data_IF_099874183288
#
_entry.id   IF_099874183288
#
_cell.length_a   1.000
_cell.length_b   1.000
_cell.length_c   1.000
_cell.angle_alpha   90.00
_cell.angle_beta   90.00
_cell.angle_gamma   90.00
#
_symmetry.space_group_name_H-M   'P 1'
#
loop_
_entity.id
_entity.type
_entity.pdbx_description
1 polymer ?
#
# COMPACT_ATOMS: atom_id res chain seq x y z
N UNK A 1 -2.35 17.22 -1.44
CA UNK A 1 -2.25 16.43 -0.34
C UNK A 1 -2.49 17.02 0.98
N UNK A 2 -2.07 18.56 1.72
CA UNK A 2 -2.13 19.27 2.62
C UNK A 2 -3.95 19.29 3.02
N UNK A 3 -4.50 19.08 1.70
CA UNK A 3 -6.04 19.40 2.18
C UNK A 3 -6.68 18.31 2.91
N UNK A 4 -5.85 16.85 2.41
CA UNK A 4 -6.47 15.55 2.87
C UNK A 4 -6.41 15.72 4.01
N UNK A 5 -4.84 16.17 4.48
CA UNK A 5 -4.59 16.12 5.76
C UNK A 5 -5.01 16.20 7.05
N UNK A 6 -5.72 17.82 6.19
CA UNK A 6 -6.57 18.26 7.12
C UNK A 6 -7.64 17.90 7.89
N UNK A 7 -8.32 17.17 7.13
CA UNK A 7 -9.49 16.18 7.60
C UNK A 7 -8.91 15.48 9.03
N UNK A 8 -9.90 15.49 10.08
CA UNK A 8 -9.44 14.76 11.41
C UNK A 8 -9.12 12.96 11.60
N UNK A 9 -9.72 12.52 10.62
CA UNK A 9 -8.86 11.32 10.78
C UNK A 9 -7.98 10.74 9.82
N UNK A 10 -7.98 11.64 9.30
CA UNK A 10 -6.33 11.30 8.10
C UNK A 10 -5.41 11.30 8.52
N UNK A 11 -4.25 10.43 8.77
CA UNK A 11 -3.14 10.70 9.30
C UNK A 11 -2.05 10.35 8.52
N UNK A 12 -2.44 9.82 7.06
CA UNK A 12 -1.53 9.77 5.99
C UNK A 12 -2.18 10.12 4.73
N UNK A 13 -1.57 10.56 3.73
CA UNK A 13 -1.54 10.91 2.61
C UNK A 13 -0.53 10.74 1.51
N UNK A 14 -0.73 9.53 0.78
CA UNK A 14 0.15 9.91 -0.84
C UNK A 14 -0.10 9.99 -2.38
N UNK A 15 0.59 10.77 -2.66
CA UNK A 15 0.53 11.32 -4.27
C UNK A 15 0.49 10.22 -4.98
N UNK A 16 -0.20 10.62 -6.59
CA UNK A 16 0.23 9.48 -7.35
C UNK A 16 1.43 9.90 -7.93
N UNK A 17 2.57 8.83 -8.10
CA UNK A 17 3.83 8.89 -9.00
C UNK A 17 3.80 8.49 -10.14
N UNK A 18 4.61 8.50 -11.15
CA UNK A 18 4.46 8.14 -12.18
C UNK A 18 5.93 7.88 -12.78
N UNK A 19 5.99 6.67 -13.69
CA UNK A 19 7.64 6.45 -13.97
C UNK A 19 7.61 7.39 -15.12
N UNK A 20 9.14 7.74 -15.72
CA UNK A 20 9.59 8.30 -16.57
C UNK A 20 9.06 8.50 -17.80
N UNK A 21 8.39 6.89 -18.44
CA UNK A 21 7.64 6.38 -19.82
C UNK A 21 6.20 7.20 -19.19
N UNK A 22 5.74 7.91 -18.31
CA UNK A 22 4.49 8.63 -17.85
C UNK A 22 3.66 7.48 -17.86
N UNK A 23 4.23 6.26 -17.39
CA UNK A 23 2.91 5.04 -16.78
C UNK A 23 2.85 5.06 -15.27
N UNK A 24 2.04 5.08 -14.68
CA UNK A 24 1.53 4.69 -13.48
C UNK A 24 2.77 4.39 -12.37
N UNK A 25 3.67 4.58 -11.66
CA UNK A 25 4.15 3.79 -10.56
C UNK A 25 3.49 3.25 -9.71
N UNK A 26 2.47 4.51 -9.36
CA UNK A 26 1.88 4.49 -7.76
C UNK A 26 0.69 4.77 -7.46
N UNK A 27 -0.14 4.35 -7.59
CA UNK A 27 -1.56 4.75 -7.23
C UNK A 27 -2.27 4.08 -6.08
N UNK A 28 -1.86 3.95 -4.81
CA UNK A 28 -2.28 3.45 -3.26
C UNK A 28 -1.58 2.05 -3.58
N UNK A 29 -1.40 1.59 -2.19
CA UNK A 29 -0.36 0.14 -1.50
C UNK A 29 -1.89 -0.80 -1.40
N UNK A 30 -1.90 -1.87 -2.11
CA UNK A 30 -2.83 -2.96 -1.23
C UNK A 30 -2.24 -4.06 -0.60
N UNK A 31 -2.63 -4.20 0.18
CA UNK A 31 -1.79 -5.35 1.32
C UNK A 31 -1.92 -6.44 1.44
N UNK A 32 -1.39 -7.23 0.99
CA UNK A 32 -1.83 -8.93 0.83
C UNK A 32 -1.56 -9.27 -0.49
N UNK A 33 -0.85 -8.36 -1.55
CA UNK A 33 -1.03 -8.97 -2.50
C UNK A 33 0.66 -9.68 -2.81
N UNK A 34 0.69 -10.76 -3.62
CA UNK A 34 1.67 -11.38 -3.36
C UNK A 34 2.17 -11.82 -2.29
N UNK A 35 1.40 -12.41 -1.30
CA UNK A 35 1.68 -12.43 0.38
C UNK A 35 2.45 -11.56 1.17
N UNK A 36 2.19 -10.09 0.41
CA UNK A 36 3.40 -8.95 1.56
C UNK A 36 2.03 -7.62 0.75
N UNK A 37 2.17 -6.78 0.07
CA UNK A 37 2.03 -6.09 -0.22
C UNK A 37 1.95 -5.36 -1.93
N UNK A 38 1.45 -4.53 -2.75
CA UNK A 38 1.56 -4.28 -4.44
C UNK A 38 1.17 -3.15 -4.48
N UNK A 39 1.49 -2.33 -5.64
CA UNK A 39 1.04 -1.28 -5.92
C UNK A 39 -0.20 -1.61 -7.16
N UNK A 40 -1.13 -1.22 -6.48
CA UNK A 40 -2.60 -1.18 -7.54
C UNK A 40 -2.28 -0.09 -8.62
N UNK A 41 -2.73 -0.70 -9.53
CA UNK A 41 -2.64 -0.10 -11.17
C UNK A 41 -1.62 0.03 -11.55
N UNK A 42 -0.49 -0.53 -11.30
CA UNK A 42 0.90 -0.64 -11.59
C UNK A 42 1.30 -1.06 -13.45
N UNK A 43 1.54 0.08 -14.11
CA UNK A 43 1.84 0.60 -15.56
C UNK A 43 1.01 0.74 -16.53
N UNK A 44 -0.40 1.10 -15.38
CA UNK A 44 -1.38 1.60 -16.37
C UNK A 44 -0.94 3.05 -16.95
N UNK A 45 -2.03 3.33 -17.49
CA UNK A 45 -1.60 4.19 -18.11
C UNK A 45 -1.73 5.65 -17.16
N UNK A 46 -1.23 6.53 -17.58
CA UNK A 46 -1.65 8.29 -16.89
C UNK A 46 -3.10 9.24 -16.97
N UNK A 47 -4.27 8.48 -17.94
CA UNK A 47 -5.08 8.97 -18.18
C UNK A 47 -6.18 7.94 -18.11
N UNK A 48 -5.64 6.39 -17.51
CA UNK A 48 -6.52 5.75 -17.02
C UNK A 48 -7.36 5.88 -15.86
N UNK A 49 -8.79 5.79 -16.07
CA UNK A 49 -9.70 5.87 -14.91
C UNK A 49 -9.02 4.71 -13.71
N UNK A 50 -8.91 3.70 -14.20
CA UNK A 50 -8.23 2.44 -13.42
C UNK A 50 -9.84 2.02 -12.80
N UNK A 51 -9.67 0.79 -11.87
CA UNK A 51 -10.86 -0.30 -11.46
C UNK A 51 -12.11 1.12 -10.65
N UNK A 52 -13.32 0.65 -11.20
CA UNK A 52 -14.21 1.86 -10.75
C UNK A 52 -13.69 3.40 -10.65
N UNK A 53 -12.84 4.04 -11.42
CA UNK A 53 -12.56 5.45 -11.15
C UNK A 53 -11.98 5.84 -10.05
N UNK A 54 -10.85 4.69 -9.67
CA UNK A 54 -9.98 4.91 -8.69
C UNK A 54 -8.89 5.73 -8.66
N UNK A 55 -8.38 5.59 -10.04
CA UNK A 55 -7.38 6.97 -10.17
C UNK A 55 -7.30 8.10 -10.72
N UNK A 56 -9.16 8.51 -10.47
CA UNK A 56 -9.66 9.77 -10.65
C UNK A 56 -9.80 10.76 -9.39
N UNK A 57 -9.82 9.55 -8.24
CA UNK A 57 -10.60 10.38 -6.94
C UNK A 57 -9.57 10.26 -6.05
N UNK A 58 -9.49 10.94 -4.95
CA UNK A 58 -8.93 10.96 -3.82
C UNK A 58 -9.67 9.49 -2.92
N UNK A 59 -8.75 8.69 -2.25
CA UNK A 59 -9.72 7.52 -1.69
C UNK A 59 -8.69 6.42 -0.52
N UNK A 60 -9.44 6.29 -0.01
CA UNK A 60 -8.83 5.01 1.29
C UNK A 60 -8.31 3.70 0.63
N UNK A 61 -6.79 3.98 1.11
CA UNK A 61 -6.22 2.74 0.50
C UNK A 61 -5.37 2.29 1.32
N UNK A 62 -5.15 0.62 1.67
CA UNK A 62 -4.20 -0.13 2.63
C UNK A 62 -2.97 0.54 3.35
N UNK A 63 -2.24 1.28 2.28
CA UNK A 63 -0.62 1.98 2.31
C UNK A 63 -0.42 2.77 1.24
N UNK A 64 0.45 3.92 1.06
CA UNK A 64 0.98 4.39 0.13
C UNK A 64 2.64 4.44 0.52
N UNK A 65 2.92 4.59 -0.53
CA UNK A 65 4.65 4.91 -0.49
C UNK A 65 5.15 5.65 0.01
N UNK A 66 6.70 5.69 0.93
CA UNK A 66 7.22 6.68 1.17
C UNK A 66 7.88 7.08 0.36
N UNK A 67 8.12 6.80 -0.97
CA UNK A 67 8.53 8.16 -1.85
C UNK A 67 8.03 9.22 -1.97
N UNK A 68 6.60 9.44 -1.73
CA UNK A 68 6.17 10.44 -1.45
C UNK A 68 4.70 10.59 -0.47
N UNK A 69 4.85 10.27 0.59
CA UNK A 69 4.47 10.31 1.89
C UNK A 69 4.29 11.40 2.67
N UNK A 70 2.84 11.97 2.67
CA UNK A 70 2.71 13.38 3.87
C UNK A 70 2.12 13.14 5.21
N UNK A 71 2.35 13.28 6.30
CA UNK A 71 1.67 13.18 7.55
C UNK A 71 2.36 13.81 8.70
N UNK A 72 1.60 13.92 9.56
CA UNK A 72 1.49 15.18 10.63
C UNK A 72 2.45 14.40 11.68
N UNK A 73 3.70 15.52 12.08
CA UNK A 73 4.56 15.61 13.10
C UNK A 73 4.24 14.85 14.33
N UNK A 74 2.54 14.74 14.83
CA UNK A 74 1.95 14.36 15.89
C UNK A 74 1.95 13.01 15.90
N UNK A 75 1.44 12.57 14.68
CA UNK A 75 0.77 11.18 14.18
C UNK A 75 2.91 10.51 14.12
N UNK A 76 3.38 10.96 13.59
CA UNK A 76 5.33 10.39 13.52
C UNK A 76 5.58 10.30 15.20
N UNK A 77 5.40 11.09 15.74
CA UNK A 77 6.11 11.14 17.00
C UNK A 77 4.75 10.12 17.56
N UNK A 78 3.73 9.78 17.57
CA UNK A 78 2.88 9.04 18.71
C UNK A 78 3.00 7.67 18.16
N UNK A 79 3.26 7.41 16.81
CA UNK A 79 3.57 5.93 16.22
C UNK A 79 4.95 5.46 16.03
N UNK A 80 6.04 6.12 16.84
CA UNK A 80 7.38 6.01 16.03
C UNK A 80 8.30 6.27 15.07
N UNK A 81 7.48 6.83 14.25
CA UNK A 81 7.97 6.98 12.96
C UNK A 81 8.34 5.73 12.36
N UNK A 82 9.54 5.46 11.19
CA UNK A 82 9.61 4.30 10.40
C UNK A 82 10.75 3.32 11.40
N UNK A 83 10.12 2.02 11.18
CA UNK A 83 11.25 0.91 11.79
C UNK A 83 12.22 0.37 10.82
N UNK A 84 13.14 1.23 11.15
CA UNK A 84 14.26 0.98 10.93
C UNK A 84 14.84 -0.08 10.60
N UNK A 85 14.41 -0.87 12.36
CA UNK A 85 15.13 -2.05 13.00
C UNK A 85 14.52 -3.36 11.96
N UNK A 86 13.11 -3.53 11.49
CA UNK A 86 12.97 -4.67 10.93
C UNK A 86 12.80 -4.44 9.03
N UNK A 87 12.86 -3.15 8.76
CA UNK A 87 12.40 -2.84 7.63
C UNK A 87 13.44 -1.79 7.13
N UNK A 88 14.29 -2.26 6.95
CA UNK A 88 15.57 -1.20 6.35
C UNK A 88 15.45 -0.41 5.19
N UNK A 89 14.79 -1.24 3.76
CA UNK A 89 14.22 -0.57 2.70
C UNK A 89 13.33 -0.75 2.36
N UNK A 90 12.62 -1.89 2.34
CA UNK A 90 11.14 -2.93 1.82
C UNK A 90 10.37 -2.62 3.05
N UNK A 91 9.18 -1.77 2.68
CA UNK A 91 7.78 -2.31 3.45
C UNK A 91 7.78 -1.51 4.93
N UNK A 92 8.80 -0.40 4.54
CA UNK A 92 8.90 0.39 6.15
C UNK A 92 7.66 1.43 6.24
N UNK A 93 7.33 2.10 4.99
CA UNK A 93 5.91 2.63 4.89
C UNK A 93 4.75 1.96 4.39
N UNK A 94 4.73 0.58 4.57
CA UNK A 94 3.37 -0.39 4.77
C UNK A 94 3.39 -0.39 6.15
N UNK A 95 4.27 -0.87 6.60
CA UNK A 95 4.23 -0.88 8.22
C UNK A 95 4.05 0.37 8.93
N UNK A 96 4.65 1.31 8.88
CA UNK A 96 4.26 3.12 9.35
C UNK A 96 2.35 3.40 9.08
N UNK A 97 1.75 2.62 7.73
CA UNK A 97 0.66 3.31 7.42
C UNK A 97 -0.22 2.52 8.09
N UNK A 98 0.02 0.97 8.66
CA UNK A 98 -0.25 0.05 9.31
C UNK A 98 -0.64 0.31 10.70
N UNK A 99 0.52 0.66 11.37
CA UNK A 99 0.60 1.40 12.62
C UNK A 99 0.01 2.83 12.65
N UNK A 100 -0.64 3.36 11.46
CA UNK A 100 -1.00 4.56 11.77
C UNK A 100 -2.47 4.41 11.37
N UNK A 101 -3.36 2.91 11.10
CA UNK A 101 -4.28 2.54 11.46
C UNK A 101 -4.57 1.96 12.49
N UNK A 102 -3.62 1.18 13.07
CA UNK A 102 -4.25 0.61 13.92
C UNK A 102 -4.36 2.09 15.55
N UNK A 103 -3.78 3.22 14.90
CA UNK A 103 -3.68 4.39 15.59
C UNK A 103 -5.34 4.97 15.60
N UNK A 104 -6.20 4.34 14.73
CA UNK A 104 -7.49 5.14 14.01
C UNK A 104 -7.25 5.92 13.09
N UNK A 105 -5.98 6.33 12.43
CA UNK A 105 -6.66 7.23 11.29
C UNK A 105 -6.51 6.46 9.93
N UNK A 106 -6.71 7.04 8.53
CA UNK A 106 -6.91 6.97 7.31
C UNK A 106 -6.00 7.23 6.85
N UNK A 107 -5.55 6.03 5.75
CA UNK A 107 -4.34 6.17 4.91
C UNK A 107 -5.66 6.78 3.69
N UNK A 108 -4.73 7.64 2.84
CA UNK A 108 -5.65 8.25 1.33
C UNK A 108 -4.39 8.40 0.80
N UNK A 109 -5.05 7.64 -0.66
CA UNK A 109 -4.36 8.55 -1.67
C UNK A 109 -4.87 9.53 -2.99
N UNK A 110 -4.26 10.39 -3.48
CA UNK A 110 -4.61 11.50 -3.72
C UNK A 110 -3.99 11.30 -5.28
N UNK A 111 -5.12 11.47 -6.73
CA UNK A 111 -4.54 11.73 -8.18
C UNK A 111 -3.54 13.31 -8.31
N UNK A 112 -4.04 14.40 -7.37
CA UNK A 112 -4.37 15.40 -7.21
C UNK A 112 -3.06 16.62 -7.04
N UNK A 113 -2.25 15.22 -6.75
CA UNK A 113 -0.46 15.48 -6.35
C UNK A 113 0.59 14.11 -7.19
N UNK A 114 0.77 15.22 -8.26
CA UNK A 114 1.09 14.19 -9.20
C UNK A 114 2.85 14.67 -9.27
N UNK A 115 3.59 13.14 -9.37
CA UNK A 115 5.09 13.73 -9.78
C UNK A 115 5.65 12.64 -10.26
N UNK A 116 6.93 12.86 -11.06
CA UNK A 116 7.78 11.77 -11.95
C UNK A 116 8.65 10.93 -10.57
N UNK A 117 8.99 9.91 -10.23
CA UNK A 117 9.69 9.22 -9.71
C UNK A 117 10.45 8.56 -10.39
N UNK A 118 11.99 9.08 -10.57
CA UNK A 118 12.79 8.01 -11.03
C UNK A 118 13.33 6.88 -10.35
N UNK A 119 12.47 6.07 -10.29
CA UNK A 119 13.00 4.48 -9.72
C UNK A 119 14.19 4.32 -9.43
N UNK A 120 14.87 3.84 -8.62
CA UNK A 120 15.97 3.02 -8.87
C UNK A 120 17.49 3.72 -9.51
N UNK A 121 17.16 4.94 -10.20
CA UNK A 121 18.42 5.91 -10.06
C UNK A 121 19.73 6.29 -9.51
N UNK A 122 19.25 6.02 -7.90
CA UNK A 122 20.08 6.05 -6.48
C UNK A 122 20.43 4.46 -6.05
N UNK A 123 19.56 3.37 -6.23
CA UNK A 123 20.28 2.16 -5.70
C UNK A 123 19.64 1.11 -6.56
N UNK A 124 19.91 1.03 -7.80
CA UNK A 124 19.90 -0.02 -9.17
C UNK A 124 18.33 -0.57 -8.89
N UNK A 125 18.20 -1.31 -9.94
CA UNK A 125 17.18 -2.68 -9.89
C UNK A 125 17.33 -3.60 -8.94
N UNK A 126 16.82 -3.73 -8.20
CA UNK A 126 16.93 -5.09 -7.31
C UNK A 126 17.09 -6.40 -7.24
N UNK A 127 17.85 -6.98 -8.18
CA UNK A 127 18.38 -8.47 -9.29
C UNK A 127 18.97 -8.70 -7.99
N UNK A 128 20.08 -8.29 -7.78
CA UNK A 128 20.94 -8.94 -6.72
C UNK A 128 20.55 -10.07 -5.70
N UNK A 129 21.18 -11.54 -5.86
CA UNK A 129 20.58 -12.63 -4.77
C UNK A 129 20.22 -11.95 -3.40
N UNK A 130 21.38 -10.86 -2.72
CA UNK A 130 21.66 -10.22 -2.07
C UNK A 130 20.30 -9.18 -1.53
N UNK A 131 19.85 -8.45 -2.60
CA UNK A 131 18.49 -8.37 -2.06
C UNK A 131 17.71 -8.66 -2.40
N UNK A 132 17.58 -10.00 -2.89
CA UNK A 132 16.41 -10.82 -3.08
C UNK A 132 16.65 -11.36 -1.55
N UNK A 133 16.85 -11.76 -0.97
CA UNK A 133 17.07 -12.27 0.26
C UNK A 133 16.76 -10.95 1.25
N UNK A 134 17.17 -10.06 1.33
CA UNK A 134 16.81 -8.86 1.96
C UNK A 134 15.40 -9.16 1.88
N UNK A 135 14.77 -8.37 0.67
CA UNK A 135 13.65 -8.32 0.20
C UNK A 135 12.52 -9.24 1.10
N UNK A 136 12.89 -10.86 1.14
CA UNK A 136 12.31 -11.84 1.77
C UNK A 136 12.59 -11.86 3.16
N UNK A 137 13.29 -11.35 3.70
CA UNK A 137 13.82 -11.31 4.84
C UNK A 137 12.49 -10.30 5.45
N UNK A 138 12.84 -9.01 5.07
CA UNK A 138 11.85 -7.91 5.38
C UNK A 138 10.34 -7.70 5.12
N UNK A 139 9.86 -9.07 3.93
CA UNK A 139 8.98 -9.18 3.85
C UNK A 139 8.09 -10.56 4.87
N UNK A 140 8.82 -11.31 4.91
CA UNK A 140 8.92 -12.05 6.60
C UNK A 140 8.21 -11.22 7.69
N UNK A 141 8.91 -10.78 8.14
CA UNK A 141 9.07 -9.77 9.00
C UNK A 141 7.80 -8.99 9.43
N UNK A 142 7.47 -8.60 8.08
CA UNK A 142 5.78 -7.96 7.69
C UNK A 142 4.81 -9.21 7.99
N UNK A 143 5.15 -10.14 7.19
CA UNK A 143 4.00 -11.43 7.57
C UNK A 143 4.03 -11.44 9.48
N UNK A 144 5.11 -11.69 9.77
CA UNK A 144 5.18 -12.24 11.51
C UNK A 144 4.63 -11.08 12.01
N UNK A 145 4.76 -9.48 11.84
CA UNK A 145 4.41 -8.66 12.62
C UNK A 145 2.59 -8.68 12.07
N UNK A 146 2.22 -8.77 11.34
CA UNK A 146 0.82 -8.43 10.72
C UNK A 146 -0.21 -9.46 9.92
N UNK A 147 0.46 -10.52 9.39
CA UNK A 147 -0.08 -12.12 9.54
C UNK A 147 -1.66 -11.47 9.04
N UNK A 148 -2.89 -12.32 9.17
CA UNK A 148 -3.74 -12.18 8.92
C UNK A 148 -4.38 -10.15 8.16
N UNK A 149 -4.36 -9.52 8.86
CA UNK A 149 -4.72 -7.97 8.82
C UNK A 149 -4.67 -7.96 7.52
N UNK A 150 -2.89 -8.63 6.85
CA UNK A 150 -2.63 -8.40 5.69
C UNK A 150 -3.32 -8.24 4.29
N UNK A 151 -4.13 -9.55 4.67
CA UNK A 151 -5.30 -10.32 3.78
C UNK A 151 -6.82 -9.47 4.31
N UNK A 152 -6.74 -8.53 5.21
CA UNK A 152 -7.83 -7.75 5.22
C UNK A 152 -7.81 -6.25 5.30
N UNK A 153 -7.23 -6.00 3.91
CA UNK A 153 -7.07 -4.13 3.83
C UNK A 153 -8.90 -4.43 3.53
N UNK A 154 -9.33 -3.20 4.57
CA UNK A 154 -10.13 -2.29 4.19
C UNK A 154 -10.68 -1.83 3.20
N UNK A 155 -9.68 -1.04 2.24
CA UNK A 155 -10.06 -0.77 1.18
C UNK A 155 -9.92 -1.28 0.07
N UNK A 156 -9.74 -2.76 -0.14
CA UNK A 156 -9.37 -3.35 -1.39
C UNK A 156 -10.80 -4.54 -1.42
N UNK A 157 -11.90 -4.85 -2.19
CA UNK A 157 -12.51 -5.81 -2.25
C UNK A 157 -12.08 -7.04 -1.49
N UNK A 158 -12.82 -7.53 -0.86
CA UNK A 158 -12.27 -9.39 -0.63
C UNK A 158 -13.22 -10.46 -1.96
N UNK A 159 -13.48 -10.01 -2.76
CA UNK A 159 -14.08 -10.67 -3.74
C UNK A 159 -13.07 -10.27 -5.40
N UNK A 160 -11.97 -9.66 -4.56
CA UNK A 160 -10.77 -9.46 -6.19
C UNK A 160 -9.70 -9.84 -5.78
N UNK A 161 -8.78 -10.72 -6.26
CA UNK A 161 -7.49 -11.14 -6.43
C UNK A 161 -6.55 -10.60 -5.61
N UNK A 162 -6.02 -11.41 -4.76
CA UNK A 162 -4.45 -10.71 -4.22
C UNK A 162 -3.31 -11.50 -5.14
N UNK A 163 -3.64 -11.94 -5.94
CA UNK A 163 -2.49 -12.74 -7.30
C UNK A 163 -1.71 -11.59 -8.04
N UNK A 164 -2.48 -10.54 -8.13
CA UNK A 164 -2.50 -9.68 -9.38
C UNK A 164 -2.53 -7.77 -8.85
N UNK A 165 -1.85 -7.18 -9.33
CA UNK A 165 -2.00 -5.67 -9.01
C UNK A 165 -3.19 -4.87 -9.84
N UNK A 166 -4.01 -5.61 -10.60
CA UNK A 166 -4.91 -5.47 -11.47
C UNK A 166 -6.60 -5.59 -11.47
N UNK A 167 -7.01 -5.63 -10.27
CA UNK A 167 -7.98 -5.73 -9.49
C UNK A 167 -8.88 -6.61 -10.28
N UNK A 168 -8.35 -7.94 -10.51
CA UNK A 168 -9.42 -9.00 -11.23
C UNK A 168 -10.17 -9.94 -10.24
N UNK A 169 -11.12 -10.64 -10.37
CA UNK A 169 -11.74 -11.40 -9.39
C UNK A 169 -11.21 -12.37 -8.91
N UNK A 170 -11.63 -12.76 -7.78
CA UNK A 170 -10.69 -13.61 -7.11
C UNK A 170 -11.53 -14.95 -7.42
N UNK A 171 -10.61 -16.34 -7.93
CA UNK A 171 -11.30 -17.52 -7.63
C UNK A 171 -12.10 -17.74 -6.65
N UNK A 172 -11.59 -17.27 -5.47
CA UNK A 172 -13.10 -17.66 -4.16
C UNK A 172 -12.37 -16.54 -3.19
N UNK A 173 -13.82 -15.91 -3.42
CA UNK A 173 -13.65 -14.81 -1.91
C UNK A 173 -12.80 -14.86 -0.37
N UNK A 174 -12.14 -14.04 -0.40
CA UNK A 174 -11.30 -13.90 1.13
C UNK A 174 -12.48 -13.93 2.32
N UNK A 175 -13.76 -14.05 2.29
CA UNK A 175 -14.81 -13.73 3.31
C UNK A 175 -15.51 -14.90 3.39
N UNK A 176 -15.91 -14.93 4.78
CA UNK A 176 -16.93 -16.09 4.58
C UNK A 176 -18.34 -16.01 4.61
N UNK A 177 -19.53 -16.08 3.99
CA UNK A 177 -20.97 -15.76 4.48
C UNK A 177 -21.26 -16.11 5.48
N UNK A 178 -22.02 -14.67 5.98
CA UNK A 178 -22.96 -15.18 7.86
C UNK A 178 -23.68 -16.30 7.41
N UNK A 179 -24.00 -17.05 6.85
CA UNK A 179 -24.81 -18.48 6.69
C UNK A 179 -23.57 -19.68 6.33
N UNK A 180 -22.52 -19.69 5.84
CA UNK A 180 -21.32 -20.30 5.73
C UNK A 180 -20.94 -21.41 7.11
N UNK A 181 -21.36 -22.26 7.15
CA UNK A 181 -20.74 -23.24 8.77
C UNK A 181 -19.57 -23.03 8.69
N UNK A 182 -19.30 -22.72 10.42
CA UNK A 182 -18.03 -22.23 10.84
C UNK A 182 -16.61 -23.21 10.33
N UNK A 183 -16.03 -22.51 9.94
CA UNK A 183 -14.78 -23.42 9.52
C UNK A 183 -14.16 -23.88 11.01
N UNK A 184 -13.85 -25.48 10.41
CA UNK A 184 -13.45 -26.32 11.87
C UNK A 184 -12.20 -25.92 11.63
N UNK A 185 -11.57 -25.59 12.88
CA UNK A 185 -10.40 -25.28 13.17
C UNK A 185 -8.81 -26.65 13.28
#
# INVERSE_FOLDING_TARGET
MVGQLWQPEVGVVGAKLLYPDQTIQHAGVVTGIGGFAGHGHKHATRSDHGYFARLTVAHEVGAVTGACLLTTRKLWDQIGGLDAENFKIAFNDVDYCLRARQAGYKVIWTPYAELLHHESKSRGLDLSPEKKERLNKEGQALQARWGEQLLLDPAYSPNLSLDTERFELADKPRFSPPWAPARSS
#
